data_IF_907924978896
#
_entry.id   IF_907924978896
#
_cell.length_a   1.000
_cell.length_b   1.000
_cell.length_c   1.000
_cell.angle_alpha   90.00
_cell.angle_beta   90.00
_cell.angle_gamma   90.00
#
_symmetry.space_group_name_H-M   'P 1'
#
loop_
_entity.id
_entity.type
_entity.pdbx_description
1 polymer ?
#
# COMPACT_ATOMS: atom_id res chain seq x y z
N UNK A 1 16.42 -15.45 19.18
CA UNK A 1 16.46 -14.28 20.37
C UNK A 1 15.29 -14.13 20.55
N UNK A 2 15.10 -13.87 22.50
CA UNK A 2 13.78 -13.38 22.60
C UNK A 2 14.47 -12.33 24.06
N UNK A 3 12.94 -11.41 24.16
CA UNK A 3 13.14 -10.97 25.48
C UNK A 3 12.16 -11.30 26.59
N UNK A 4 12.18 -10.76 27.79
CA UNK A 4 11.43 -11.40 29.17
C UNK A 4 10.15 -10.96 28.99
N UNK A 5 9.66 -9.94 27.60
CA UNK A 5 8.28 -9.26 27.54
C UNK A 5 7.60 -9.76 26.04
N UNK A 6 8.21 -10.94 25.68
CA UNK A 6 7.42 -11.90 24.39
C UNK A 6 8.16 -11.10 22.68
N UNK A 7 8.88 -10.31 22.54
CA UNK A 7 9.47 -10.00 21.45
C UNK A 7 10.63 -11.28 20.83
N UNK A 8 10.54 -11.71 19.86
CA UNK A 8 11.42 -12.56 19.60
C UNK A 8 11.93 -12.54 17.91
N UNK A 9 12.87 -13.14 17.70
CA UNK A 9 13.21 -13.19 16.20
C UNK A 9 13.50 -14.87 16.52
N UNK A 10 12.78 -16.02 15.29
CA UNK A 10 12.88 -16.99 15.91
C UNK A 10 13.09 -17.78 14.53
N UNK A 11 13.92 -19.05 13.96
CA UNK A 11 14.22 -19.37 13.47
C UNK A 11 14.00 -20.79 13.56
N UNK A 12 13.27 -21.64 11.92
CA UNK A 12 12.65 -22.94 12.00
C UNK A 12 12.75 -23.55 10.64
N UNK A 13 12.22 -24.87 10.57
CA UNK A 13 12.20 -25.66 9.27
C UNK A 13 10.79 -24.91 8.67
N UNK A 14 9.65 -24.19 9.27
CA UNK A 14 8.92 -23.72 8.71
C UNK A 14 9.19 -22.19 8.20
N UNK A 15 10.31 -21.35 8.33
CA UNK A 15 10.46 -20.68 8.13
C UNK A 15 11.15 -19.65 9.14
N UNK A 16 10.96 -18.04 8.78
CA UNK A 16 11.71 -17.07 9.93
C UNK A 16 10.84 -16.05 10.60
N UNK A 17 10.38 -16.03 11.61
CA UNK A 17 9.51 -14.91 12.25
C UNK A 17 10.18 -13.71 13.21
N UNK A 18 9.77 -12.78 12.70
CA UNK A 18 9.75 -11.78 13.60
C UNK A 18 8.68 -10.74 14.58
N UNK A 19 8.66 -11.44 15.92
CA UNK A 19 7.48 -10.81 16.65
C UNK A 19 7.30 -9.69 17.35
N UNK A 20 6.83 -8.90 17.27
CA UNK A 20 6.57 -7.46 18.35
C UNK A 20 6.27 -7.77 19.56
N UNK A 21 5.71 -9.11 19.88
CA UNK A 21 4.96 -9.55 21.19
C UNK A 21 3.72 -8.32 21.81
N UNK A 22 3.22 -7.71 20.71
CA UNK A 22 1.86 -6.42 20.70
C UNK A 22 2.61 -5.22 21.15
N UNK A 23 3.82 -4.83 20.43
CA UNK A 23 5.20 -3.78 20.61
C UNK A 23 5.17 -3.22 19.01
N UNK A 24 5.76 -1.90 18.76
CA UNK A 24 6.05 -1.80 17.57
C UNK A 24 7.37 -2.42 17.35
N UNK A 25 7.56 -2.60 15.74
CA UNK A 25 8.58 -2.84 15.63
C UNK A 25 9.07 -2.37 14.53
N UNK A 26 10.24 -1.72 14.85
CA UNK A 26 10.97 -0.66 14.14
C UNK A 26 12.35 -0.79 12.92
N UNK A 27 12.25 -0.45 11.54
CA UNK A 27 13.83 -0.63 11.20
C UNK A 27 14.01 1.28 10.88
N UNK A 28 15.23 1.06 11.12
CA UNK A 28 15.65 2.79 11.10
C UNK A 28 17.02 3.17 11.09
N UNK A 29 17.68 4.38 10.70
CA UNK A 29 18.19 4.53 9.55
C UNK A 29 19.34 3.48 8.57
N UNK A 30 18.05 2.66 7.78
CA UNK A 30 18.42 1.93 6.69
C UNK A 30 18.64 2.99 5.67
N UNK A 31 19.76 2.91 4.28
CA UNK A 31 19.59 3.84 3.33
C UNK A 31 18.10 3.17 2.43
N UNK A 32 18.09 1.66 2.84
CA UNK A 32 17.13 1.22 1.75
C UNK A 32 17.05 -0.06 2.08
N UNK A 33 14.86 -0.64 1.96
CA UNK A 33 14.64 -2.44 2.33
C UNK A 33 14.60 -2.57 1.23
N UNK A 34 15.25 -3.69 0.57
CA UNK A 34 14.61 -4.40 -0.43
C UNK A 34 13.92 -5.70 0.11
N UNK A 35 12.48 -5.98 -0.25
CA UNK A 35 12.11 -7.11 -0.16
C UNK A 35 12.12 -7.69 -1.35
N UNK A 36 12.68 -8.91 -2.14
CA UNK A 36 13.07 -9.55 -2.87
C UNK A 36 11.99 -11.02 -2.79
N UNK A 37 10.76 -10.89 -3.15
CA UNK A 37 9.53 -11.83 -3.10
C UNK A 37 8.32 -12.00 -4.33
N UNK A 38 8.03 -12.82 -4.80
CA UNK A 38 6.72 -12.77 -5.51
C UNK A 38 5.94 -12.05 -4.92
N UNK A 39 5.52 -11.86 -3.60
CA UNK A 39 4.37 -11.40 -3.18
C UNK A 39 4.84 -10.59 -1.48
N UNK A 40 4.30 -9.56 -1.43
CA UNK A 40 4.77 -9.00 -0.23
C UNK A 40 2.79 -8.49 -0.15
N UNK A 41 2.40 -9.45 1.30
CA UNK A 41 0.98 -9.60 2.27
C UNK A 41 1.20 -8.19 3.37
N UNK A 42 -0.01 -7.55 3.33
CA UNK A 42 -0.19 -6.92 4.76
C UNK A 42 -1.56 -6.46 4.82
N UNK A 43 -2.22 -6.94 6.14
CA UNK A 43 -3.24 -7.17 6.61
C UNK A 43 -3.96 -5.68 6.93
N UNK A 44 -2.60 -4.76 7.14
CA UNK A 44 -3.49 -3.13 7.50
C UNK A 44 -3.11 -2.18 6.15
N UNK A 45 -3.06 -0.63 6.43
CA UNK A 45 -2.63 0.00 5.72
C UNK A 45 -1.20 0.15 5.56
N UNK A 46 -0.90 0.89 4.29
CA UNK A 46 0.46 1.17 3.96
C UNK A 46 0.42 2.62 4.02
N UNK A 47 1.09 3.40 4.99
CA UNK A 47 1.26 5.08 4.77
C UNK A 47 2.72 5.39 4.38
N UNK A 48 3.44 5.19 2.99
CA UNK A 48 4.52 5.49 2.07
C UNK A 48 4.33 7.13 2.16
N UNK A 49 5.73 7.61 2.48
CA UNK A 49 6.26 9.08 2.72
C UNK A 49 5.70 9.64 3.81
N UNK A 50 5.34 9.20 5.35
CA UNK A 50 4.43 9.47 6.12
C UNK A 50 4.51 10.94 6.57
N UNK A 51 5.50 11.43 6.73
CA UNK A 51 5.96 12.92 7.08
C UNK A 51 5.31 14.11 6.21
N UNK A 52 4.93 13.50 4.98
CA UNK A 52 4.05 14.49 4.13
C UNK A 52 2.97 13.61 3.46
N UNK A 53 2.87 12.95 3.69
CA UNK A 53 1.57 11.80 3.15
C UNK A 53 0.73 11.63 4.25
N UNK A 54 -0.50 11.86 4.13
CA UNK A 54 -1.52 11.84 5.01
C UNK A 54 -2.38 10.43 4.97
N UNK A 55 -2.62 10.00 3.25
CA UNK A 55 -3.06 8.90 3.13
C UNK A 55 -2.89 7.90 2.74
N UNK A 56 -3.38 6.63 2.91
CA UNK A 56 -2.98 5.68 2.71
C UNK A 56 -3.01 4.88 1.40
N UNK A 57 -1.75 3.47 0.91
CA UNK A 57 -2.39 3.27 -0.24
C UNK A 57 -3.43 2.50 -0.34
N UNK A 58 -4.52 2.05 0.27
CA UNK A 58 -5.96 2.14 0.32
C UNK A 58 -6.73 2.86 -0.24
N UNK A 59 -6.63 4.22 1.05
CA UNK A 59 -7.33 5.12 0.83
C UNK A 59 -7.35 5.87 -0.60
N UNK A 60 -5.70 5.76 -1.14
CA UNK A 60 -5.89 6.07 -2.39
C UNK A 60 -6.32 5.28 -3.60
N UNK A 61 -6.36 4.02 -3.42
CA UNK A 61 -7.16 3.35 -3.90
C UNK A 61 -8.53 3.59 -4.37
N UNK A 62 -9.39 3.66 -3.54
CA UNK A 62 -10.51 4.39 -2.99
C UNK A 62 -10.97 5.61 -3.53
N UNK A 63 -10.17 6.52 -3.78
CA UNK A 63 -10.08 8.04 -4.41
C UNK A 63 -10.15 7.26 -6.06
N UNK A 64 -8.79 7.00 -6.20
CA UNK A 64 -8.70 6.87 -7.52
C UNK A 64 -10.31 5.36 -8.21
N UNK A 65 -10.37 4.81 -7.63
CA UNK A 65 -11.55 3.47 -7.93
C UNK A 65 -13.19 4.39 -8.20
N UNK A 66 -13.02 5.30 -7.19
CA UNK A 66 -14.39 6.28 -7.28
C UNK A 66 -14.60 7.08 -7.75
N UNK A 67 -13.85 8.29 -8.67
CA UNK A 67 -13.44 9.51 -9.12
C UNK A 67 -14.28 9.12 -10.07
N UNK A 68 -14.49 10.34 -10.44
CA UNK A 68 -15.35 11.00 -11.80
C UNK A 68 -14.98 11.99 -12.34
N UNK A 69 -15.08 11.72 -14.06
CA UNK A 69 -14.84 13.44 -14.51
C UNK A 69 -16.34 14.44 -15.15
N UNK A 70 -16.52 15.30 -14.89
CA UNK A 70 -17.53 15.99 -15.51
C UNK A 70 -16.76 16.17 -17.17
N UNK A 71 -17.62 16.01 -17.74
CA UNK A 71 -17.67 15.97 -18.97
C UNK A 71 -18.75 17.37 -19.76
N UNK A 72 -17.63 18.32 -20.10
CA UNK A 72 -18.22 19.31 -20.79
C UNK A 72 -18.09 19.84 -22.31
N UNK A 73 -19.03 20.35 -23.16
CA UNK A 73 -19.07 20.86 -24.61
C UNK A 73 -19.88 19.52 -25.14
N UNK A 74 -20.16 18.74 -24.75
CA UNK A 74 -20.83 17.67 -25.60
C UNK A 74 -23.03 17.89 -25.65
N UNK A 75 -23.03 17.43 -26.99
CA UNK A 75 -24.65 17.45 -26.86
C UNK A 75 -25.01 15.78 -26.17
N UNK A 76 -26.31 16.45 -25.65
CA UNK A 76 -26.71 15.42 -24.73
C UNK A 76 -27.62 14.88 -25.76
N UNK A 77 -27.78 13.26 -25.16
CA UNK A 77 -28.34 11.95 -25.98
C UNK A 77 -28.26 10.66 -25.19
N UNK A 78 -29.40 9.90 -25.88
CA UNK A 78 -29.68 8.57 -24.67
C UNK A 78 -28.44 7.46 -25.08
N UNK A 79 -27.58 7.75 -25.96
CA UNK A 79 -26.55 6.49 -25.98
C UNK A 79 -25.30 6.51 -24.67
N UNK A 80 -24.87 5.42 -23.97
CA UNK A 80 -23.68 5.10 -23.19
C UNK A 80 -22.89 4.84 -24.07
N UNK A 81 -21.42 5.33 -23.91
CA UNK A 81 -20.03 4.85 -24.76
C UNK A 81 -19.13 5.34 -23.57
N UNK A 82 -18.00 3.99 -23.84
CA UNK A 82 -16.84 4.23 -22.71
C UNK A 82 -15.82 4.84 -23.23
N UNK A 83 -15.01 5.41 -22.74
CA UNK A 83 -14.22 5.96 -22.55
C UNK A 83 -12.70 5.08 -23.37
N UNK A 84 -11.87 5.85 -23.89
CA UNK A 84 -10.77 5.42 -24.20
C UNK A 84 -9.52 4.94 -23.33
N UNK A 85 -8.45 4.44 -23.21
CA UNK A 85 -7.30 4.60 -22.48
C UNK A 85 -7.03 6.15 -22.72
N UNK A 86 -6.15 6.89 -21.36
CA UNK A 86 -5.55 8.06 -21.31
C UNK A 86 -4.32 7.84 -22.86
N UNK A 87 -4.03 9.02 -23.66
CA UNK A 87 -3.26 8.70 -24.53
C UNK A 87 -2.01 9.90 -24.14
N UNK A 88 -1.98 10.30 -22.79
CA UNK A 88 -1.25 11.21 -22.38
C UNK A 88 0.21 10.06 -21.91
N UNK A 89 1.52 10.38 -21.66
CA UNK A 89 2.35 9.66 -21.51
C UNK A 89 2.48 9.78 -20.09
N UNK A 90 2.90 8.48 -19.30
CA UNK A 90 3.18 8.66 -18.12
C UNK A 90 4.44 9.60 -17.26
#
# INVERSE_FOLDING_TARGET
MHDNTGQKVYLSQAGMVLDGGGKPVTITNTPDILADTPMLKCTGDILDNCNTNTRTMAGMRTVANGHTHPINNVQTGGSTINTQPPTQPE
#
